data_IF_437195272153
#
_entry.id   IF_437195272153
#
_cell.length_a   1.000
_cell.length_b   1.000
_cell.length_c   1.000
_cell.angle_alpha   90.00
_cell.angle_beta   90.00
_cell.angle_gamma   90.00
#
_symmetry.space_group_name_H-M   'P 1'
#
loop_
_entity.id
_entity.type
_entity.pdbx_description
1 polymer ?
#
# COMPACT_ATOMS: atom_id res chain seq x y z
N UNK A 1 19.03 6.50 -96.03
CA UNK A 1 17.87 7.53 -95.15
C UNK A 1 17.90 6.52 -94.03
N UNK A 2 18.77 6.81 -92.78
CA UNK A 2 18.92 5.84 -91.62
C UNK A 2 19.47 7.06 -90.34
N UNK A 3 18.37 8.32 -90.32
CA UNK A 3 19.05 9.21 -89.80
C UNK A 3 17.77 10.09 -88.83
N UNK A 4 16.74 9.77 -88.29
CA UNK A 4 15.38 10.56 -87.85
C UNK A 4 14.83 9.70 -86.70
N UNK A 5 15.63 9.26 -85.79
CA UNK A 5 14.94 8.47 -84.63
C UNK A 5 16.17 8.47 -83.22
N UNK A 6 16.98 9.70 -83.29
CA UNK A 6 17.65 9.43 -82.03
C UNK A 6 17.95 11.12 -80.99
N UNK A 7 16.30 11.80 -81.84
CA UNK A 7 16.04 13.29 -81.19
C UNK A 7 15.13 13.58 -80.01
N UNK A 8 14.12 12.21 -79.92
CA UNK A 8 12.86 12.55 -79.15
C UNK A 8 12.98 11.76 -78.01
N UNK A 9 14.76 11.34 -77.37
CA UNK A 9 14.80 10.32 -76.15
C UNK A 9 15.27 10.95 -74.94
N UNK A 10 15.70 12.49 -75.45
CA UNK A 10 16.95 13.52 -74.78
C UNK A 10 15.74 14.83 -73.79
N UNK A 11 14.83 14.57 -74.15
CA UNK A 11 13.62 15.84 -73.76
C UNK A 11 12.46 14.89 -72.79
N UNK A 12 13.03 13.71 -72.21
CA UNK A 12 12.20 13.34 -70.73
C UNK A 12 12.83 13.21 -69.48
N UNK A 13 14.41 13.58 -69.47
CA UNK A 13 14.88 13.54 -68.09
C UNK A 13 15.44 15.40 -67.82
N UNK A 14 14.40 15.78 -67.60
CA UNK A 14 14.42 17.57 -67.61
C UNK A 14 13.72 17.53 -66.84
N UNK A 15 13.06 16.63 -65.70
CA UNK A 15 11.80 17.28 -65.30
C UNK A 15 11.40 16.74 -63.87
N UNK A 16 12.52 16.29 -62.82
CA UNK A 16 12.96 15.59 -61.93
C UNK A 16 13.09 16.96 -61.21
N UNK A 17 13.85 18.01 -61.14
CA UNK A 17 14.65 18.78 -60.24
C UNK A 17 13.78 20.20 -60.56
N UNK A 18 12.36 20.10 -59.52
CA UNK A 18 12.31 21.03 -58.41
C UNK A 18 10.73 20.90 -58.07
N UNK A 19 11.06 20.15 -56.98
CA UNK A 19 9.87 19.98 -55.57
C UNK A 19 11.21 20.16 -54.57
N UNK A 20 11.21 20.96 -53.94
CA UNK A 20 11.74 21.34 -52.51
C UNK A 20 10.36 22.14 -52.46
N UNK A 21 9.61 20.99 -52.21
CA UNK A 21 8.30 21.40 -51.06
C UNK A 21 9.05 22.01 -49.79
N UNK A 22 9.04 23.06 -49.01
CA UNK A 22 9.38 23.50 -48.08
C UNK A 22 8.95 22.59 -47.01
N UNK A 23 9.79 21.67 -46.53
CA UNK A 23 9.15 20.91 -45.08
C UNK A 23 8.74 21.98 -44.14
N UNK A 24 7.89 22.56 -44.04
CA UNK A 24 7.98 23.13 -42.77
C UNK A 24 8.57 21.56 -41.67
N UNK A 25 9.23 22.46 -40.97
CA UNK A 25 9.97 22.00 -39.73
C UNK A 25 8.64 22.49 -38.51
N UNK A 26 7.63 21.16 -39.10
CA UNK A 26 6.16 21.02 -37.97
C UNK A 26 7.45 20.12 -36.97
N UNK A 27 8.04 21.08 -35.84
CA UNK A 27 8.22 20.96 -34.59
C UNK A 27 7.12 19.77 -34.47
N UNK A 28 7.65 18.54 -34.75
CA UNK A 28 6.80 17.22 -33.86
C UNK A 28 7.59 17.38 -32.26
N UNK A 29 6.55 18.28 -31.84
CA UNK A 29 6.56 18.04 -30.03
C UNK A 29 6.52 16.31 -30.49
N UNK A 30 7.59 15.79 -29.51
CA UNK A 30 7.40 14.56 -29.24
C UNK A 30 6.19 14.26 -28.69
N UNK A 31 5.15 13.67 -29.37
CA UNK A 31 4.01 13.21 -28.37
C UNK A 31 5.14 11.63 -27.49
N UNK A 32 5.90 12.56 -26.34
CA UNK A 32 5.54 11.37 -25.30
C UNK A 32 4.03 10.45 -25.39
N UNK A 33 4.54 9.30 -26.13
CA UNK A 33 3.70 8.72 -26.12
C UNK A 33 3.82 8.41 -24.46
N UNK A 34 2.74 9.15 -23.55
CA UNK A 34 1.99 9.49 -22.36
C UNK A 34 1.55 7.77 -22.16
N UNK A 35 2.40 6.61 -21.77
CA UNK A 35 1.20 5.14 -21.88
C UNK A 35 0.15 5.44 -20.93
N UNK A 36 -0.82 5.65 -21.46
CA UNK A 36 -2.27 5.59 -20.73
C UNK A 36 -2.67 4.31 -20.07
N UNK A 37 -2.04 3.46 -20.43
CA UNK A 37 -2.49 2.20 -20.17
C UNK A 37 -2.19 1.47 -18.61
N UNK A 38 -2.80 2.67 -17.78
CA UNK A 38 -2.46 2.79 -16.55
C UNK A 38 -2.87 1.35 -16.01
N UNK A 39 -1.91 0.09 -16.09
CA UNK A 39 -1.75 -0.86 -14.43
C UNK A 39 -1.80 0.25 -13.43
N UNK A 40 -3.01 0.14 -12.69
CA UNK A 40 -2.86 0.80 -11.30
C UNK A 40 -1.56 0.29 -10.56
N UNK A 41 -1.34 1.55 -9.94
CA UNK A 41 0.12 1.21 -8.83
C UNK A 41 -0.15 -0.51 -8.33
N UNK A 42 -1.83 -0.46 -7.69
CA UNK A 42 -2.19 -1.70 -7.20
C UNK A 42 -2.06 -2.78 -7.66
N UNK A 43 -1.90 -3.27 -9.14
CA UNK A 43 -1.74 -3.88 -9.93
C UNK A 43 -0.38 -4.54 -10.48
N UNK A 44 0.36 -3.55 -10.32
CA UNK A 44 1.75 -3.86 -10.36
C UNK A 44 2.35 -5.32 -9.77
N UNK A 45 2.92 -6.10 -10.43
CA UNK A 45 3.94 -7.28 -9.87
C UNK A 45 5.26 -7.23 -9.54
N UNK A 46 5.17 -7.12 -8.17
CA UNK A 46 7.02 -6.74 -7.50
C UNK A 46 8.22 -7.52 -9.06
N UNK A 47 9.02 -6.66 -9.06
CA UNK A 47 10.18 -7.57 -9.92
C UNK A 47 11.00 -8.57 -9.44
N UNK A 48 11.45 -9.29 -9.38
CA UNK A 48 12.16 -10.70 -8.59
C UNK A 48 13.47 -10.26 -8.60
N UNK A 49 13.85 -9.51 -9.87
CA UNK A 49 14.98 -9.16 -9.82
C UNK A 49 15.45 -7.75 -8.57
N UNK A 50 14.24 -7.41 -8.58
CA UNK A 50 15.10 -6.43 -7.50
C UNK A 50 14.30 -6.81 -5.85
N UNK A 51 13.80 -7.87 -5.77
CA UNK A 51 13.57 -8.38 -4.21
C UNK A 51 14.82 -8.07 -3.01
N UNK A 52 16.25 -8.32 -3.44
CA UNK A 52 17.30 -7.87 -2.65
C UNK A 52 17.42 -6.27 -3.07
N UNK A 53 16.86 -5.77 -3.47
CA UNK A 53 17.49 -3.92 -3.56
C UNK A 53 16.89 -3.26 -2.88
N UNK A 54 16.81 -1.79 -3.19
CA UNK A 54 15.94 -0.66 -2.75
C UNK A 54 14.76 -0.43 -3.20
N UNK A 55 14.80 -0.59 -5.09
CA UNK A 55 13.95 -0.82 -5.52
C UNK A 55 13.26 -1.58 -5.68
N UNK A 56 11.72 -1.30 -6.03
CA UNK A 56 10.71 -2.58 -6.07
C UNK A 56 9.81 -1.71 -5.86
N UNK A 57 8.22 -2.53 -5.21
CA UNK A 57 7.18 -1.91 -4.72
C UNK A 57 6.88 -2.05 -2.90
N UNK A 58 6.24 -1.00 -2.64
CA UNK A 58 6.35 -0.79 -1.31
C UNK A 58 4.70 -0.46 -0.93
N UNK A 59 4.17 -1.24 -0.15
CA UNK A 59 2.99 -1.20 0.38
C UNK A 59 2.88 -1.49 1.86
N UNK A 60 1.40 -0.44 2.32
CA UNK A 60 1.28 -0.35 3.61
C UNK A 60 0.32 0.46 3.71
N UNK A 61 0.26 1.21 5.27
CA UNK A 61 -1.15 2.04 5.78
C UNK A 61 -0.45 2.99 5.82
N UNK A 62 -1.52 4.35 6.05
CA UNK A 62 -1.14 5.83 6.32
C UNK A 62 -2.31 5.96 7.39
N UNK A 63 -2.32 6.56 8.80
CA UNK A 63 -3.58 6.79 10.01
C UNK A 63 -3.33 8.10 10.09
N UNK A 64 -4.29 8.95 10.64
CA UNK A 64 -4.60 10.34 11.28
C UNK A 64 -4.29 10.08 12.47
N UNK A 65 -3.11 10.53 13.29
CA UNK A 65 -3.41 10.70 14.46
C UNK A 65 -4.51 11.58 15.50
N UNK A 66 -4.73 12.87 14.59
CA UNK A 66 -6.11 12.96 15.59
C UNK A 66 -7.43 13.17 15.29
N UNK A 67 -7.95 12.18 13.46
CA UNK A 67 -8.93 11.61 13.21
C UNK A 67 -8.79 10.69 13.13
N UNK A 68 -10.02 9.81 12.49
CA UNK A 68 -9.88 8.40 12.04
C UNK A 68 -9.91 8.03 10.60
N UNK A 69 -9.42 9.24 10.14
CA UNK A 69 -8.96 9.01 8.80
C UNK A 69 -7.63 8.19 8.85
N UNK A 70 -7.92 7.12 7.63
CA UNK A 70 -6.31 6.11 7.92
C UNK A 70 -6.69 5.24 5.71
N UNK A 71 -5.61 4.99 5.67
CA UNK A 71 -5.58 4.29 3.95
C UNK A 71 -4.72 3.29 4.03
N UNK A 72 -5.03 3.12 2.27
CA UNK A 72 -3.84 2.30 2.07
C UNK A 72 -2.65 2.97 1.39
N UNK A 73 -1.40 2.40 1.38
CA UNK A 73 -0.31 3.18 0.34
C UNK A 73 0.18 2.29 -0.51
N UNK A 74 0.45 2.44 -1.73
CA UNK A 74 1.62 1.55 -2.42
C UNK A 74 2.38 3.13 -3.11
N UNK A 75 4.10 2.30 -3.12
CA UNK A 75 4.98 3.10 -3.52
C UNK A 75 5.86 2.20 -4.24
N UNK A 76 5.78 2.98 -5.95
CA UNK A 76 6.94 2.06 -6.40
C UNK A 76 7.85 2.83 -6.74
N UNK A 77 9.43 2.45 -6.48
CA UNK A 77 10.60 2.87 -6.67
C UNK A 77 11.30 2.41 -7.59
N UNK A 78 11.08 2.56 -8.72
CA UNK A 78 11.63 2.05 -10.21
C UNK A 78 11.31 0.29 -10.26
N UNK A 79 10.42 0.06 -9.76
CA UNK A 79 10.43 -1.25 -10.38
C UNK A 79 9.50 -1.43 -11.54
N UNK A 80 8.97 -0.54 -12.35
CA UNK A 80 8.93 -0.19 -13.93
C UNK A 80 10.10 0.34 -14.59
N UNK A 81 10.66 1.45 -13.81
CA UNK A 81 11.61 2.53 -13.91
C UNK A 81 10.77 3.58 -13.96
N UNK A 82 9.38 3.84 -13.31
CA UNK A 82 9.08 4.69 -12.45
C UNK A 82 8.94 4.69 -11.34
N UNK A 83 8.41 6.71 -10.69
CA UNK A 83 8.79 6.82 -9.29
C UNK A 83 7.41 7.07 -9.07
N UNK A 84 6.51 6.90 -8.28
CA UNK A 84 5.28 7.08 -7.94
C UNK A 84 4.64 6.11 -7.04
N UNK A 85 3.48 6.99 -6.34
CA UNK A 85 2.71 6.49 -5.34
C UNK A 85 1.01 6.76 -5.25
N UNK A 86 0.65 5.84 -4.63
CA UNK A 86 -0.96 6.37 -4.35
C UNK A 86 -1.15 5.73 -2.91
N UNK A 87 -1.90 7.30 -2.63
CA UNK A 87 -2.88 6.84 -1.09
C UNK A 87 -3.87 6.89 -1.58
N UNK A 88 -5.04 5.60 -0.78
CA UNK A 88 -6.43 5.35 -1.16
C UNK A 88 -6.38 5.50 0.63
N UNK A 89 -7.56 6.53 0.56
CA UNK A 89 -8.15 6.68 2.32
C UNK A 89 -9.45 5.46 2.25
N UNK A 90 -9.32 5.54 3.45
CA UNK A 90 -10.98 4.41 3.35
C UNK A 90 -12.67 5.27 3.16
N UNK A 91 -12.40 6.75 3.00
CA UNK A 91 -13.37 6.87 2.51
C UNK A 91 -13.50 7.25 0.91
N UNK A 92 -12.86 6.65 0.39
CA UNK A 92 -12.54 6.46 -0.93
C UNK A 92 -11.90 7.30 -2.19
N UNK A 93 -10.91 8.24 -1.54
CA UNK A 93 -10.14 9.75 -1.46
C UNK A 93 -9.13 9.01 -1.98
N UNK A 94 -8.24 9.53 -3.49
CA UNK A 94 -6.93 8.95 -3.96
C UNK A 94 -6.80 10.16 -3.91
N UNK A 95 -5.04 9.91 -4.12
CA UNK A 95 -3.63 10.83 -3.65
C UNK A 95 -2.92 10.35 -4.50
N UNK A 96 -2.49 10.49 -5.92
CA UNK A 96 -1.49 10.42 -6.79
C UNK A 96 -0.23 11.13 -6.41
N UNK A 97 0.82 10.46 -6.22
CA UNK A 97 2.46 11.17 -6.12
C UNK A 97 2.97 11.16 -7.09
N UNK A 98 3.98 11.87 -7.60
CA UNK A 98 5.32 12.07 -8.15
C UNK A 98 6.84 11.97 -7.46
N UNK A 99 7.66 11.43 -7.59
CA UNK A 99 9.17 11.84 -7.22
C UNK A 99 9.23 13.53 -7.50
N UNK A 100 9.66 13.97 -6.45
CA UNK A 100 9.97 15.35 -6.56
C UNK A 100 11.65 15.64 -7.68
N UNK A 101 11.15 16.33 -9.15
CA UNK A 101 12.40 16.30 -9.50
C UNK A 101 13.46 16.48 -8.99
N UNK A 102 13.91 17.62 -7.53
CA UNK A 102 14.92 17.96 -7.34
C UNK A 102 15.51 16.95 -6.59
N UNK A 103 14.88 15.62 -6.49
CA UNK A 103 15.78 14.57 -5.68
C UNK A 103 16.37 13.75 -6.42
N UNK A 104 16.21 13.64 -8.11
CA UNK A 104 16.96 12.78 -8.84
C UNK A 104 18.20 13.46 -8.90
N UNK A 105 18.52 15.23 -8.96
CA UNK A 105 19.38 15.81 -9.51
C UNK A 105 20.75 16.02 -8.26
N UNK A 106 20.75 15.07 -7.70
CA UNK A 106 21.60 15.31 -6.30
C UNK A 106 22.44 14.21 -5.77
N UNK A 107 22.13 13.05 -6.17
CA UNK A 107 22.86 12.01 -5.74
C UNK A 107 23.45 10.72 -6.80
N UNK A 108 24.35 9.94 -6.57
CA UNK A 108 24.86 8.71 -6.89
C UNK A 108 24.47 7.75 -5.80
N UNK A 109 23.61 7.06 -5.51
CA UNK A 109 23.20 6.22 -4.24
C UNK A 109 21.97 7.16 -3.48
N UNK A 110 20.59 7.80 -3.96
CA UNK A 110 19.85 8.29 -3.51
C UNK A 110 19.07 6.97 -2.56
N UNK A 111 19.44 7.58 -1.20
CA UNK A 111 18.14 6.26 -0.53
C UNK A 111 16.81 6.80 0.16
N UNK A 112 16.72 8.39 0.00
CA UNK A 112 15.38 9.28 0.38
C UNK A 112 14.84 9.99 -1.03
N UNK A 113 13.58 9.70 -0.87
CA UNK A 113 12.90 10.09 -1.77
C UNK A 113 11.68 10.69 -1.53
N UNK A 114 11.45 12.05 -1.70
CA UNK A 114 10.49 12.54 -1.65
C UNK A 114 9.37 13.19 -2.57
N UNK A 115 7.75 12.28 -2.16
CA UNK A 115 7.15 12.10 -3.07
C UNK A 115 5.94 13.07 -2.85
N UNK A 116 6.03 14.28 -4.23
CA UNK A 116 4.61 15.28 -3.76
C UNK A 116 3.63 15.16 -5.01
N UNK A 117 2.41 15.62 -4.23
CA UNK A 117 1.39 16.20 -5.28
C UNK A 117 0.73 17.20 -5.20
N UNK A 118 -0.39 17.72 -5.55
CA UNK A 118 -0.71 18.83 -5.70
C UNK A 118 -1.52 19.03 -4.12
N UNK A 119 -2.15 17.81 -3.50
CA UNK A 119 -2.84 17.69 -2.55
C UNK A 119 -1.85 17.21 -1.17
N UNK A 120 -0.62 16.50 -1.10
CA UNK A 120 0.45 16.18 -0.31
C UNK A 120 1.62 16.38 -0.83
N UNK A 121 2.23 15.60 0.41
CA UNK A 121 3.62 15.40 -0.08
C UNK A 121 4.02 14.35 1.41
N UNK A 122 5.06 13.24 1.08
CA UNK A 122 5.65 12.51 2.06
C UNK A 122 7.04 12.38 1.77
N UNK A 123 7.91 11.46 2.80
CA UNK A 123 9.52 10.97 2.33
C UNK A 123 9.42 9.54 2.70
N UNK A 124 10.23 8.91 2.10
CA UNK A 124 10.17 7.61 1.94
C UNK A 124 12.22 7.55 2.30
N UNK A 125 12.15 6.67 3.32
CA UNK A 125 14.03 6.16 3.83
C UNK A 125 14.02 5.00 3.44
N UNK A 126 15.04 4.50 2.56
CA UNK A 126 15.18 3.09 2.34
C UNK A 126 16.90 3.02 2.55
N UNK A 127 17.41 3.95 3.29
CA UNK A 127 18.31 3.86 4.03
C UNK A 127 18.74 2.05 4.50
N UNK A 128 17.74 1.34 5.19
CA UNK A 128 17.11 0.34 5.50
C UNK A 128 16.19 -0.23 5.15
N UNK A 129 16.68 -1.63 3.92
CA UNK A 129 15.62 -1.72 3.16
C UNK A 129 14.42 -2.91 3.67
N UNK A 130 15.03 -3.50 5.02
CA UNK A 130 14.32 -4.45 5.72
C UNK A 130 13.46 -3.69 6.90
N UNK A 131 13.72 -2.26 6.98
CA UNK A 131 12.62 -1.39 7.63
C UNK A 131 12.74 -0.09 6.78
N UNK A 132 12.11 -0.06 6.19
CA UNK A 132 11.60 1.49 5.20
C UNK A 132 10.54 2.13 6.36
N UNK A 133 11.61 3.16 5.83
CA UNK A 133 10.81 4.71 6.69
C UNK A 133 9.98 5.62 6.01
N UNK A 134 8.61 5.96 6.58
CA UNK A 134 8.06 6.82 5.76
C UNK A 134 7.65 7.79 6.64
N UNK A 135 7.79 9.21 6.24
CA UNK A 135 7.80 10.02 7.38
C UNK A 135 7.05 11.55 6.57
N UNK A 136 7.10 12.69 7.38
CA UNK A 136 6.42 13.34 7.04
C UNK A 136 5.44 13.75 5.89
N UNK A 137 4.42 12.45 5.95
CA UNK A 137 2.95 12.64 5.21
C UNK A 137 2.29 13.34 5.73
N UNK A 138 1.83 14.39 4.92
CA UNK A 138 0.69 15.32 4.67
C UNK A 138 -0.43 15.66 3.58
N UNK A 139 -1.29 14.78 3.72
CA UNK A 139 -2.56 15.21 2.74
C UNK A 139 -3.50 16.32 3.30
N UNK A 140 -4.33 16.86 2.00
CA UNK A 140 -4.73 18.22 2.50
C UNK A 140 -4.59 18.93 3.88
N UNK A 141 -3.57 19.07 4.04
CA UNK A 141 -2.62 20.05 5.32
C UNK A 141 -2.98 19.57 6.61
N UNK A 142 -3.43 18.06 6.41
CA UNK A 142 -2.94 17.54 7.75
C UNK A 142 -2.12 16.34 7.85
N UNK A 143 -1.45 16.21 9.10
CA UNK A 143 -0.27 15.27 9.49
C UNK A 143 -0.91 13.81 9.19
N UNK A 144 -0.18 12.60 8.97
CA UNK A 144 -0.31 11.32 9.07
C UNK A 144 0.79 10.54 9.24
N UNK A 145 0.48 9.35 9.74
CA UNK A 145 1.34 8.37 10.14
C UNK A 145 1.20 7.29 9.08
N UNK A 146 2.36 6.47 9.40
CA UNK A 146 2.65 5.53 8.13
C UNK A 146 3.65 4.31 8.41
N UNK A 147 3.46 3.43 7.68
CA UNK A 147 4.20 2.43 7.96
C UNK A 147 3.99 1.66 6.27
N UNK A 148 5.23 1.71 5.61
CA UNK A 148 5.55 1.15 4.40
C UNK A 148 6.48 -0.70 4.49
N UNK A 149 6.15 -1.24 3.85
CA UNK A 149 6.82 -2.47 4.09
C UNK A 149 7.46 -3.26 2.68
N UNK A 150 8.10 -3.65 1.85
CA UNK A 150 8.53 -4.15 1.04
C UNK A 150 7.75 -5.30 0.20
N UNK A 151 7.20 -5.18 -0.60
CA UNK A 151 6.21 -6.14 -1.61
C UNK A 151 7.40 -7.17 -2.52
N UNK A 152 7.22 -8.77 -1.93
CA UNK A 152 8.54 -9.26 -2.82
C UNK A 152 7.63 -9.70 -3.76
N UNK A 153 8.20 -10.78 -5.09
CA UNK A 153 7.92 -11.41 -6.47
C UNK A 153 7.38 -12.49 -5.59
N UNK A 154 7.81 -13.24 -4.77
CA UNK A 154 6.98 -14.69 -3.94
C UNK A 154 6.14 -14.29 -3.13
N UNK A 155 6.03 -12.99 -2.54
CA UNK A 155 5.20 -12.66 -1.84
C UNK A 155 4.40 -11.02 -1.85
N UNK A 156 3.44 -10.80 -1.97
CA UNK A 156 3.35 -9.58 -1.91
C UNK A 156 2.80 -8.62 -0.50
N UNK A 157 3.34 -7.89 0.25
CA UNK A 157 3.06 -7.70 1.39
C UNK A 157 1.39 -6.68 1.14
N UNK A 158 0.59 -6.96 2.16
CA UNK A 158 -0.91 -7.15 2.09
C UNK A 158 -1.07 -6.01 3.63
N UNK A 159 -2.43 -5.19 3.61
CA UNK A 159 -2.80 -4.62 4.94
C UNK A 159 -4.47 -4.54 4.68
N UNK A 160 -4.79 -4.30 5.83
CA UNK A 160 -6.12 -3.98 6.16
C UNK A 160 -6.28 -2.78 7.28
N UNK A 161 -7.10 -1.53 7.11
CA UNK A 161 -7.75 -0.79 7.83
C UNK A 161 -8.92 -0.60 8.60
N UNK A 162 -8.72 -0.34 10.15
CA UNK A 162 -9.89 -0.33 10.86
C UNK A 162 -9.92 1.02 11.87
N UNK A 163 -10.82 0.49 11.87
CA UNK A 163 -11.06 1.99 13.55
C UNK A 163 -11.22 1.23 14.84
N UNK A 164 -11.23 1.38 16.03
CA UNK A 164 -11.83 1.17 17.27
C UNK A 164 -12.53 2.24 18.10
N UNK A 165 -13.11 1.88 18.65
CA UNK A 165 -14.24 2.87 19.30
C UNK A 165 -14.68 2.20 20.87
N UNK A 166 -14.22 2.61 22.31
CA UNK A 166 -14.77 2.44 23.64
C UNK A 166 -16.51 2.39 23.35
N UNK A 167 -17.17 1.36 24.04
CA UNK A 167 -18.79 1.33 24.31
C UNK A 167 -18.77 2.68 25.35
N UNK A 168 -19.96 2.96 24.14
CA UNK A 168 -20.74 4.07 25.12
C UNK A 168 -19.92 5.58 25.43
N UNK A 169 -18.21 5.39 24.83
CA UNK A 169 -17.66 6.45 24.88
C UNK A 169 -16.50 6.70 23.73
N UNK A 170 -17.32 7.57 22.66
CA UNK A 170 -16.24 7.45 21.41
C UNK A 170 -15.23 8.45 21.77
N UNK A 171 -15.05 8.92 22.82
CA UNK A 171 -13.35 9.52 22.68
C UNK A 171 -12.57 8.95 23.14
N UNK A 172 -12.55 7.76 23.22
CA UNK A 172 -11.27 6.38 23.06
C UNK A 172 -11.75 6.03 22.28
N UNK A 173 -11.01 6.70 20.70
CA UNK A 173 -11.45 5.46 19.41
C UNK A 173 -10.07 6.41 18.88
N UNK A 174 -9.82 5.48 17.69
CA UNK A 174 -8.79 5.85 16.67
C UNK A 174 -8.42 4.87 15.69
N UNK A 175 -7.22 4.66 14.71
CA UNK A 175 -7.77 3.77 13.72
C UNK A 175 -6.99 2.53 14.52
N UNK A 176 -6.69 1.26 13.68
CA UNK A 176 -6.34 0.05 13.82
C UNK A 176 -5.89 -0.89 12.54
N UNK A 177 -4.54 -0.32 12.24
CA UNK A 177 -4.64 -1.20 10.92
C UNK A 177 -3.26 -2.40 11.23
N UNK A 178 -3.96 -3.15 10.22
CA UNK A 178 -2.72 -4.48 10.16
C UNK A 178 -2.13 -4.65 9.07
N UNK A 179 -0.61 -4.96 8.69
CA UNK A 179 0.21 -5.27 7.56
C UNK A 179 0.87 -6.38 7.87
N UNK A 180 0.45 -7.45 6.75
CA UNK A 180 1.63 -8.54 6.46
C UNK A 180 2.71 -7.96 5.65
N UNK A 181 3.87 -8.19 6.09
CA UNK A 181 4.73 -8.06 4.81
C UNK A 181 5.46 -9.16 4.19
N UNK A 182 4.93 -10.33 4.16
CA UNK A 182 5.17 -11.73 3.33
C UNK A 182 6.04 -12.66 4.44
N UNK A 183 6.65 -12.23 4.65
CA UNK A 183 7.69 -12.96 5.33
C UNK A 183 7.45 -14.20 5.94
N UNK A 184 5.85 -14.33 6.25
CA UNK A 184 5.55 -15.41 7.06
C UNK A 184 4.26 -15.60 6.05
N UNK A 185 4.94 -17.22 5.42
CA UNK A 185 3.43 -17.34 4.25
C UNK A 185 2.78 -18.81 4.26
N UNK A 186 1.92 -18.37 4.11
CA UNK A 186 0.67 -19.57 4.38
C UNK A 186 0.68 -20.27 5.60
N UNK A 187 0.60 -19.43 7.17
CA UNK A 187 1.11 -20.12 8.58
C UNK A 187 0.46 -20.68 8.69
N UNK A 188 -1.23 -21.05 8.14
CA UNK A 188 -2.16 -21.65 8.50
C UNK A 188 -2.67 -22.85 8.02
N UNK A 189 -1.88 -22.58 6.47
CA UNK A 189 -2.28 -24.14 5.57
C UNK A 189 -3.52 -23.51 4.61
N UNK A 190 -4.21 -22.81 4.80
CA UNK A 190 -5.21 -21.87 4.17
C UNK A 190 -5.08 -20.98 2.77
N UNK A 191 -3.76 -20.50 2.69
CA UNK A 191 -3.75 -19.37 1.61
C UNK A 191 -3.38 -18.34 2.89
N UNK A 192 -2.71 -17.73 2.71
CA UNK A 192 -2.90 -16.21 3.40
C UNK A 192 -1.59 -15.41 3.70
N UNK A 193 -1.25 -14.91 4.59
CA UNK A 193 0.18 -14.09 4.97
C UNK A 193 -0.19 -13.81 6.48
N UNK A 194 0.74 -14.26 7.16
CA UNK A 194 0.80 -14.30 8.97
C UNK A 194 1.12 -12.24 8.88
N UNK A 195 0.33 -11.64 10.04
CA UNK A 195 0.61 -10.15 10.29
C UNK A 195 1.69 -10.02 10.70
N UNK A 196 2.50 -9.07 11.04
CA UNK A 196 3.64 -8.43 10.99
C UNK A 196 3.56 -7.55 11.82
N UNK A 197 2.77 -6.48 11.58
CA UNK A 197 2.78 -5.13 12.15
C UNK A 197 1.26 -4.82 12.75
N UNK A 198 0.86 -4.39 13.57
CA UNK A 198 -0.44 -3.71 14.13
C UNK A 198 0.23 -1.97 14.01
N UNK A 199 -0.49 -1.28 13.45
CA UNK A 199 -0.51 0.62 14.22
C UNK A 199 -1.93 0.98 14.53
N UNK A 200 -1.49 1.54 15.75
CA UNK A 200 -2.86 2.02 16.34
C UNK A 200 -2.41 3.65 16.48
N UNK A 201 -3.55 4.70 15.91
CA UNK A 201 -3.46 5.92 16.28
C UNK A 201 -4.36 6.34 17.47
N UNK A 202 -4.25 7.13 18.14
CA UNK A 202 -4.79 7.83 18.78
C UNK A 202 -4.77 8.99 19.37
N UNK A 203 -5.41 10.09 19.74
CA UNK A 203 -4.91 11.35 20.12
C UNK A 203 -3.32 12.17 19.87
N UNK A 204 -3.61 11.56 18.89
CA UNK A 204 -2.07 12.35 18.06
C UNK A 204 -0.91 11.23 18.24
N UNK A 205 -0.84 10.56 19.27
CA UNK A 205 -0.17 9.64 18.93
C UNK A 205 -0.16 8.04 18.31
N UNK A 206 0.92 7.92 17.49
CA UNK A 206 0.97 6.50 17.26
C UNK A 206 1.77 5.37 17.87
N UNK A 207 0.66 4.26 17.83
CA UNK A 207 1.64 2.71 18.75
C UNK A 207 2.22 1.71 17.48
N UNK A 208 3.15 1.17 17.82
CA UNK A 208 3.32 0.09 17.03
C UNK A 208 3.20 -1.18 17.58
N UNK A 209 2.77 -2.47 17.07
CA UNK A 209 3.00 -4.17 17.67
C UNK A 209 3.38 -5.01 16.47
N UNK A 210 4.40 -5.41 17.13
CA UNK A 210 4.91 -6.73 16.05
C UNK A 210 5.05 -8.09 16.45
N UNK A 211 4.74 -8.52 17.84
CA UNK A 211 4.81 -9.28 18.16
C UNK A 211 2.78 -10.02 18.14
N UNK A 212 2.64 -11.11 17.43
CA UNK A 212 1.72 -11.73 17.43
C UNK A 212 1.29 -13.34 18.43
N UNK A 213 0.44 -13.25 18.97
CA UNK A 213 0.21 -14.56 19.74
C UNK A 213 -0.64 -15.47 18.75
N UNK A 214 0.15 -16.64 19.11
CA UNK A 214 -1.19 -17.73 18.24
C UNK A 214 -2.44 -18.09 19.42
N UNK A 215 -3.20 -18.64 18.90
CA UNK A 215 -4.80 -18.88 19.51
C UNK A 215 -5.23 -19.82 19.41
N UNK A 216 -6.27 -20.47 19.92
CA UNK A 216 -6.95 -21.45 19.46
C UNK A 216 -8.21 -21.45 18.86
N UNK A 217 -7.73 -21.94 17.72
CA UNK A 217 -9.31 -21.79 16.34
C UNK A 217 -9.89 -23.06 16.36
N UNK A 218 -10.05 -24.40 17.35
CA UNK A 218 -10.11 -25.80 17.40
C UNK A 218 -11.80 -25.59 17.22
N UNK A 219 -12.10 -25.15 17.86
CA UNK A 219 -13.77 -25.11 17.61
C UNK A 219 -14.54 -24.81 16.06
N UNK A 220 -13.65 -24.04 15.68
CA UNK A 220 -14.06 -23.50 13.74
C UNK A 220 -13.49 -23.89 12.93
N UNK A 221 -12.31 -24.12 13.04
CA UNK A 221 -10.97 -24.68 11.96
C UNK A 221 -10.52 -25.69 11.87
N UNK A 222 -10.57 -26.37 13.76
CA UNK A 222 -9.88 -27.51 13.84
C UNK A 222 -8.55 -27.53 14.41
N UNK A 223 -7.82 -26.21 13.96
CA UNK A 223 -6.49 -25.90 14.65
C UNK A 223 -6.23 -24.81 16.34
N UNK A 224 -5.79 -25.78 17.17
CA UNK A 224 -5.43 -25.27 18.48
C UNK A 224 -4.66 -24.23 18.47
N UNK A 225 -3.67 -23.96 17.39
CA UNK A 225 -2.48 -23.44 17.37
C UNK A 225 -2.34 -22.32 15.96
N UNK A 226 -3.37 -21.69 15.74
CA UNK A 226 -3.67 -20.80 14.46
C UNK A 226 -2.91 -19.23 14.89
N UNK A 227 -2.02 -19.21 13.93
CA UNK A 227 -1.53 -17.63 13.82
C UNK A 227 -2.00 -16.96 13.16
N UNK A 228 -2.41 -15.40 13.21
CA UNK A 228 -2.74 -14.01 13.02
C UNK A 228 -2.90 -14.25 11.48
N UNK A 229 -3.48 -14.25 10.87
CA UNK A 229 -3.55 -14.12 9.46
C UNK A 229 -4.50 -12.99 8.38
N UNK A 230 -3.41 -12.42 7.78
CA UNK A 230 -3.99 -11.74 6.34
C UNK A 230 -4.57 -12.50 5.55
N UNK A 231 -5.48 -12.16 4.03
CA UNK A 231 -5.78 -12.54 2.92
C UNK A 231 -5.90 -13.93 3.16
N UNK A 232 -6.93 -14.47 4.16
CA UNK A 232 -7.23 -16.11 4.18
C UNK A 232 -8.03 -16.70 3.28
N UNK A 233 -8.08 -17.61 2.57
CA UNK A 233 -8.02 -18.20 1.65
C UNK A 233 -7.80 -17.78 0.08
N UNK A 234 -6.82 -16.60 0.27
CA UNK A 234 -6.93 -15.34 -0.77
C UNK A 234 -8.05 -14.61 -1.28
N UNK A 235 -8.91 -14.15 0.15
CA UNK A 235 -9.49 -13.47 -0.15
C UNK A 235 -8.99 -12.08 0.63
N UNK A 236 -9.07 -11.21 -0.25
CA UNK A 236 -8.95 -9.44 0.43
C UNK A 236 -9.45 -9.36 1.65
N UNK A 237 -8.75 -8.50 2.23
CA UNK A 237 -9.26 -8.16 3.54
C UNK A 237 -9.85 -9.23 4.73
N UNK A 238 -10.14 -10.31 4.16
CA UNK A 238 -10.66 -11.75 5.28
C UNK A 238 -9.37 -11.86 6.61
N UNK A 239 -9.42 -11.36 7.44
CA UNK A 239 -8.80 -11.51 8.23
C UNK A 239 -8.79 -12.17 9.64
N UNK A 240 -8.15 -13.39 10.37
CA UNK A 240 -8.29 -14.31 11.30
C UNK A 240 -7.35 -14.05 12.38
N UNK A 241 -8.05 -13.28 13.06
CA UNK A 241 -7.02 -12.65 14.63
C UNK A 241 -7.50 -12.79 15.50
N UNK A 242 -7.63 -13.60 16.42
CA UNK A 242 -8.39 -13.69 18.40
C UNK A 242 -7.60 -13.70 19.15
N UNK A 243 -7.81 -13.39 20.49
CA UNK A 243 -7.23 -13.58 21.80
C UNK A 243 -5.98 -12.68 21.43
N UNK A 244 -5.73 -11.82 20.93
CA UNK A 244 -4.14 -10.95 20.67
C UNK A 244 -3.87 -10.06 21.94
N UNK A 245 -2.35 -9.56 22.08
CA UNK A 245 -2.12 -8.79 23.18
C UNK A 245 -1.80 -7.47 22.77
N UNK A 246 -1.46 -6.07 22.80
CA UNK A 246 -0.58 -5.54 22.70
C UNK A 246 -0.82 -4.36 23.52
N UNK A 247 0.28 -4.08 23.69
CA UNK A 247 0.01 -2.04 24.59
C UNK A 247 0.67 -1.34 23.74
N UNK A 248 -0.82 -0.41 24.01
CA UNK A 248 -0.96 1.33 23.70
C UNK A 248 -1.78 2.01 24.62
N UNK A 249 -1.05 3.37 24.59
CA UNK A 249 -1.55 4.43 25.02
C UNK A 249 -1.57 4.09 26.74
N UNK A 250 -0.45 3.67 27.32
CA UNK A 250 -0.19 3.55 28.59
C UNK A 250 -0.87 1.85 29.51
N UNK A 251 -1.50 1.35 28.24
CA UNK A 251 -2.25 0.41 28.94
C UNK A 251 -1.74 -0.79 27.71
N UNK A 252 -2.48 -1.74 28.49
CA UNK A 252 -2.45 -3.38 27.83
C UNK A 252 -4.44 -3.42 27.10
N UNK A 253 -4.26 -3.74 25.54
CA UNK A 253 -5.71 -4.49 25.00
C UNK A 253 -5.27 -5.74 24.96
N UNK A 254 -6.91 -6.88 25.09
CA UNK A 254 -6.67 -7.93 24.77
C UNK A 254 -7.72 -7.65 23.59
N UNK A 255 -7.86 -7.97 22.39
CA UNK A 255 -8.52 -8.11 21.34
C UNK A 255 -8.45 -9.29 20.34
N UNK A 256 -9.90 -9.04 19.37
CA UNK A 256 -10.13 -9.60 18.51
C UNK A 256 -10.80 -9.38 17.04
N UNK A 257 -9.84 -9.88 16.27
CA UNK A 257 -10.57 -9.10 14.83
C UNK A 257 -10.57 -10.15 13.78
N UNK A 258 -11.19 -10.85 14.01
CA UNK A 258 -11.85 -11.91 12.42
C UNK A 258 -12.77 -11.63 11.82
N UNK A 259 -12.89 -11.14 10.36
CA UNK A 259 -14.08 -10.34 9.42
C UNK A 259 -13.47 -11.27 8.19
N UNK A 260 -14.86 -11.74 7.75
CA UNK A 260 -15.00 -12.64 6.73
C UNK A 260 -15.68 -11.53 5.74
N UNK A 261 -15.38 -10.63 4.62
CA UNK A 261 -16.03 -9.97 3.74
C UNK A 261 -16.44 -11.00 2.65
N UNK A 262 -16.53 -11.99 2.34
CA UNK A 262 -17.26 -13.04 1.54
C UNK A 262 -18.09 -13.79 1.84
N UNK A 263 -18.54 -13.94 2.99
CA UNK A 263 -20.37 -14.05 3.67
C UNK A 263 -20.40 -14.08 4.93
N UNK A 264 -19.49 -14.36 6.20
CA UNK A 264 -20.07 -14.25 7.37
C UNK A 264 -19.98 -12.87 8.31
N UNK A 265 -19.28 -11.83 7.74
CA UNK A 265 -18.93 -10.68 8.34
C UNK A 265 -17.80 -10.90 9.97
N UNK A 266 -18.17 -10.87 10.96
CA UNK A 266 -17.73 -10.66 11.99
C UNK A 266 -17.78 -12.11 12.65
N UNK A 267 -16.78 -12.78 12.97
CA UNK A 267 -17.33 -14.41 13.77
C UNK A 267 -15.56 -14.28 14.75
N UNK A 268 -15.96 -14.83 16.26
CA UNK A 268 -14.94 -15.06 16.51
C UNK A 268 -14.80 -16.50 16.77
N UNK A 269 -13.68 -16.53 16.00
CA UNK A 269 -13.22 -18.12 15.46
C UNK A 269 -12.54 -19.42 17.38
N UNK A 270 -12.51 -18.58 18.04
CA UNK A 270 -12.50 -19.30 19.61
C UNK A 270 -14.15 -19.87 19.59
N UNK A 271 -14.83 -19.16 19.70
CA UNK A 271 -16.39 -19.88 20.00
C UNK A 271 -16.97 -19.90 18.82
N UNK A 272 -16.12 -20.18 17.34
CA UNK A 272 -17.31 -20.33 16.37
C UNK A 272 -18.50 -19.72 16.65
N UNK A 273 -18.70 -18.51 16.85
CA UNK A 273 -19.85 -17.61 16.74
C UNK A 273 -19.80 -16.25 15.73
N UNK A 274 -20.64 -15.94 15.19
CA UNK A 274 -21.14 -14.88 14.34
C UNK A 274 -20.98 -13.35 14.85
N UNK A 275 -20.01 -12.48 15.33
CA UNK A 275 -20.47 -11.23 16.08
C UNK A 275 -20.86 -9.92 14.91
N UNK A 276 -20.61 -8.80 15.70
CA UNK A 276 -21.66 -7.26 15.16
C UNK A 276 -19.79 -6.58 14.56
N UNK A 277 -19.24 -6.88 15.41
CA UNK A 277 -17.28 -6.31 15.12
C UNK A 277 -16.26 -7.31 15.62
N UNK A 278 -14.80 -6.84 15.79
CA UNK A 278 -13.77 -6.84 16.24
C UNK A 278 -14.36 -6.80 17.74
N UNK A 279 -13.22 -7.19 18.67
CA UNK A 279 -13.81 -6.25 20.07
C UNK A 279 -12.37 -6.34 20.59
N UNK A 280 -12.21 -5.43 21.54
CA UNK A 280 -11.51 -4.99 22.74
C UNK A 280 -11.49 -4.56 23.83
N UNK A 281 -10.85 -5.36 24.96
CA UNK A 281 -10.85 -4.72 26.17
C UNK A 281 -9.40 -3.90 26.53
N UNK A 282 -9.20 -3.27 27.27
CA UNK A 282 -7.80 -2.22 27.39
C UNK A 282 -7.68 -1.68 28.67
N UNK A 283 -6.72 -2.20 29.62
CA UNK A 283 -6.62 -1.80 30.90
C UNK A 283 -5.26 -0.99 31.47
N UNK A 284 -5.50 -0.26 31.72
CA UNK A 284 -4.40 1.07 31.97
C UNK A 284 -3.21 0.43 32.74
N UNK A 285 -1.44 0.44 32.60
CA UNK A 285 -0.54 0.11 33.58
C UNK A 285 -0.65 -0.09 34.87
N UNK A 286 -1.77 0.69 35.40
CA UNK A 286 -2.12 0.49 37.05
C UNK A 286 -2.89 -0.51 37.21
N UNK A 287 -4.00 -0.74 36.09
CA UNK A 287 -4.95 -1.50 36.38
C UNK A 287 -6.13 -1.22 36.87
N UNK A 288 -6.12 0.22 37.20
CA UNK A 288 -7.56 1.16 37.37
C UNK A 288 -8.46 1.13 36.58
N UNK A 289 -8.18 1.59 35.46
CA UNK A 289 -8.67 1.94 34.43
C UNK A 289 -9.15 0.94 33.03
N UNK A 290 -10.58 0.26 32.60
CA UNK A 290 -10.83 -0.45 32.19
C UNK A 290 -11.33 0.13 31.14
N UNK A 291 -11.62 -0.64 30.05
CA UNK A 291 -12.15 -0.24 28.33
C UNK A 291 -12.37 -0.93 27.73
N UNK A 292 -14.09 -1.36 27.18
CA UNK A 292 -14.49 -2.82 26.17
C UNK A 292 -14.83 -1.28 25.29
N UNK A 293 -14.78 -1.98 23.76
CA UNK A 293 -15.14 -1.47 22.44
C UNK A 293 -14.83 -2.50 21.57
N UNK A 294 -15.49 -2.22 20.34
CA UNK A 294 -15.30 -2.75 19.02
C UNK A 294 -14.15 -2.22 18.35
N UNK A 295 -13.94 -3.32 17.59
CA UNK A 295 -13.15 -2.15 15.79
C UNK A 295 -13.60 -2.84 14.76
N UNK A 296 -13.89 -1.95 14.01
CA UNK A 296 -14.34 -1.82 12.81
C UNK A 296 -13.51 -1.91 11.57
N UNK A 297 -13.49 -2.58 10.57
CA UNK A 297 -12.56 -3.02 9.17
C UNK A 297 -13.78 -2.21 8.32
N UNK A 298 -12.76 -1.76 7.43
CA UNK A 298 -12.77 -1.05 6.47
C UNK A 298 -14.21 -1.89 5.38
#
# INVERSE_FOLDING_TARGET
MKTLNYIIICMLLAIITMSCSQENEVTGEKSSLIFTGISTLKDQVPNSLLDESMEGIYHGVVASGSTLSRGKIWVNVANNSNYNALIELADGIFFEFSLNPTSLSEAVNMTIFEFVSNEGHFTLDLSNTGEPEIANIVLLNESFFGRVVKSMSNNMASSATATFSENGNPSFSGTWNLIADGSILNPNGNNGDGITSLLITINGDLFEDFTFDSFNAAACLGNSDYFPTLYSYGVPDFTICDYQTTSFAGGTAKWNLSYDQSGQGYVNYFLCENTTAGTFTWTSSDGTIYKEGEILID
#
